data_IF_025583800646
#
_entry.id   IF_025583800646
#
_cell.length_a   1.000
_cell.length_b   1.000
_cell.length_c   1.000
_cell.angle_alpha   90.00
_cell.angle_beta   90.00
_cell.angle_gamma   90.00
#
_symmetry.space_group_name_H-M   'P 1'
#
loop_
_entity.id
_entity.type
_entity.pdbx_description
1 polymer ?
#
# COMPACT_ATOMS: atom_id res chain seq x y z
N UNK A 1 -32.91 -3.58 -3.31
CA UNK A 1 -31.66 -4.00 -3.69
C UNK A 1 -31.76 -3.72 -4.85
N UNK A 2 -30.25 -2.75 -4.89
CA UNK A 2 -29.31 -2.53 -6.46
C UNK A 2 -29.09 -3.42 -6.91
N UNK A 3 -29.03 -3.82 -8.09
CA UNK A 3 -28.43 -4.98 -9.20
C UNK A 3 -27.29 -4.39 -9.43
N UNK A 4 -25.98 -5.38 -8.56
CA UNK A 4 -24.81 -4.80 -8.82
C UNK A 4 -24.20 -5.49 -10.78
N UNK A 5 -24.07 -4.50 -11.86
CA UNK A 5 -24.56 -5.53 -12.63
C UNK A 5 -23.66 -5.89 -14.12
N UNK A 6 -22.41 -5.25 -12.87
CA UNK A 6 -21.23 -5.93 -13.93
C UNK A 6 -19.95 -6.46 -13.26
N UNK A 7 -19.51 -5.45 -12.13
CA UNK A 7 -18.90 -5.89 -11.18
C UNK A 7 -18.13 -6.84 -10.47
N UNK A 8 -19.04 -7.84 -10.81
CA UNK A 8 -19.35 -9.20 -9.76
C UNK A 8 -18.38 -10.74 -10.76
N UNK A 9 -18.27 -10.26 -12.18
CA UNK A 9 -17.38 -11.47 -12.38
C UNK A 9 -15.50 -11.00 -12.41
N UNK A 10 -14.56 -11.93 -12.29
CA UNK A 10 -13.57 -11.78 -11.51
C UNK A 10 -12.68 -12.88 -12.76
N UNK A 11 -11.72 -12.31 -13.64
CA UNK A 11 -10.91 -12.68 -14.35
C UNK A 11 -9.75 -13.41 -13.40
N UNK A 12 -9.49 -14.59 -13.69
CA UNK A 12 -8.38 -15.58 -12.21
C UNK A 12 -7.54 -15.38 -13.05
N UNK A 13 -6.66 -14.78 -13.39
CA UNK A 13 -5.52 -14.69 -13.95
C UNK A 13 -4.32 -15.50 -12.97
N UNK A 14 -3.68 -16.98 -13.41
CA UNK A 14 -2.33 -17.08 -12.97
C UNK A 14 -1.27 -17.67 -14.02
N UNK A 15 0.19 -18.03 -13.48
CA UNK A 15 0.76 -18.65 -14.91
C UNK A 15 0.14 -20.33 -14.58
N UNK A 16 0.69 -20.97 -16.07
CA UNK A 16 0.39 -22.68 -16.04
C UNK A 16 1.08 -23.29 -15.38
N UNK A 17 2.20 -22.94 -14.23
CA UNK A 17 2.36 -23.67 -12.99
C UNK A 17 1.82 -23.84 -11.77
N UNK A 18 0.49 -22.71 -11.99
CA UNK A 18 -0.64 -22.64 -10.83
C UNK A 18 -1.70 -23.51 -11.31
N UNK A 19 -1.77 -24.54 -12.27
CA UNK A 19 -3.01 -25.34 -12.85
C UNK A 19 -3.55 -25.84 -12.23
N UNK A 20 -3.07 -26.62 -11.29
CA UNK A 20 -3.62 -27.58 -9.91
C UNK A 20 -4.56 -27.10 -8.70
N UNK A 21 -4.12 -25.59 -8.99
CA UNK A 21 -4.76 -24.48 -8.03
C UNK A 21 -6.08 -23.94 -8.34
N UNK A 22 -6.62 -24.11 -9.59
CA UNK A 22 -7.57 -23.08 -10.83
C UNK A 22 -8.78 -23.56 -9.99
N UNK A 23 -9.36 -24.34 -8.86
CA UNK A 23 -10.45 -24.51 -8.29
C UNK A 23 -10.35 -23.89 -6.73
N UNK A 24 -8.90 -24.09 -6.45
CA UNK A 24 -9.07 -23.58 -5.15
C UNK A 24 -8.80 -22.07 -5.18
N UNK A 25 -8.33 -21.19 -6.20
CA UNK A 25 -8.61 -19.98 -6.76
C UNK A 25 -10.04 -19.72 -7.07
N UNK A 26 -10.13 -20.36 -7.52
CA UNK A 26 -11.99 -20.27 -8.19
C UNK A 26 -12.74 -20.04 -6.84
N UNK A 27 -13.06 -21.22 -5.75
CA UNK A 27 -13.41 -20.94 -4.32
C UNK A 27 -13.20 -19.66 -3.78
N UNK A 28 -12.06 -19.23 -3.89
CA UNK A 28 -11.38 -18.40 -3.02
C UNK A 28 -12.29 -16.76 -3.38
N UNK A 29 -12.42 -16.87 -5.03
CA UNK A 29 -12.70 -15.38 -5.45
C UNK A 29 -14.32 -15.63 -5.26
N UNK A 30 -14.94 -16.96 -5.32
CA UNK A 30 -16.48 -16.82 -5.02
C UNK A 30 -16.57 -16.48 -3.48
N UNK A 31 -15.76 -17.00 -2.60
CA UNK A 31 -16.48 -16.42 -1.62
C UNK A 31 -16.08 -14.99 -0.79
N UNK A 32 -15.38 -14.31 -2.09
CA UNK A 32 -15.04 -12.55 -2.05
C UNK A 32 -15.73 -12.24 -2.46
N UNK A 33 -16.87 -12.90 -3.36
CA UNK A 33 -18.42 -12.22 -3.66
C UNK A 33 -18.22 -11.97 -5.12
N UNK A 34 -17.38 -12.58 -5.56
CA UNK A 34 -16.97 -12.47 -7.54
C UNK A 34 -17.26 -13.82 -7.84
N UNK A 35 -18.12 -13.80 -8.75
CA UNK A 35 -18.04 -15.10 -9.93
C UNK A 35 -16.50 -15.61 -10.89
N UNK A 36 -16.12 -16.21 -10.53
CA UNK A 36 -14.63 -16.31 -11.41
C UNK A 36 -14.79 -17.21 -12.36
N UNK A 37 -14.04 -16.51 -13.37
CA UNK A 37 -14.17 -17.06 -14.90
C UNK A 37 -12.63 -17.59 -14.72
N UNK A 38 -12.36 -18.54 -14.82
CA UNK A 38 -10.62 -19.03 -15.04
C UNK A 38 -10.48 -19.66 -16.15
N UNK A 39 -9.46 -19.36 -17.17
CA UNK A 39 -9.07 -19.73 -18.64
C UNK A 39 -8.64 -21.15 -18.89
N UNK A 40 -8.17 -21.77 -17.77
CA UNK A 40 -7.44 -23.27 -17.27
C UNK A 40 -8.85 -24.36 -17.25
N UNK A 41 -9.80 -23.59 -16.98
CA UNK A 41 -11.15 -24.36 -16.55
C UNK A 41 -12.39 -24.02 -17.93
N UNK A 42 -11.88 -23.44 -18.93
CA UNK A 42 -13.25 -23.32 -19.93
C UNK A 42 -12.96 -24.64 -20.87
N UNK A 43 -11.93 -25.35 -20.82
CA UNK A 43 -11.72 -26.72 -21.79
C UNK A 43 -10.65 -27.68 -21.13
N UNK A 44 -10.54 -28.31 -21.91
CA UNK A 44 -9.26 -29.42 -21.93
C UNK A 44 -7.99 -28.82 -22.58
N UNK A 45 -6.87 -29.05 -21.47
CA UNK A 45 -5.28 -28.89 -21.54
C UNK A 45 -4.73 -29.00 -22.90
N UNK A 46 -5.42 -30.32 -23.68
CA UNK A 46 -4.72 -30.66 -24.85
C UNK A 46 -5.33 -30.21 -26.21
N UNK A 47 -6.33 -29.21 -25.35
CA UNK A 47 -7.10 -28.30 -26.69
C UNK A 47 -6.70 -26.91 -26.42
N UNK A 48 -5.88 -26.58 -25.71
CA UNK A 48 -5.91 -24.71 -25.36
C UNK A 48 -3.67 -24.76 -25.01
N UNK A 49 -2.91 -24.88 -24.34
CA UNK A 49 -1.80 -24.27 -24.08
C UNK A 49 -0.57 -25.82 -24.21
N UNK A 50 -1.12 -26.70 -24.18
CA UNK A 50 -0.46 -28.36 -24.39
C UNK A 50 -0.84 -28.83 -25.59
N UNK A 51 -1.53 -28.28 -26.44
CA UNK A 51 -2.47 -28.85 -27.29
C UNK A 51 -2.20 -28.58 -29.46
N UNK A 52 -3.12 -28.42 -29.63
CA UNK A 52 -3.15 -28.40 -31.09
C UNK A 52 -3.69 -26.98 -31.72
N UNK A 53 -3.74 -26.38 -30.83
CA UNK A 53 -3.87 -24.84 -30.82
C UNK A 53 -2.68 -23.84 -30.26
N UNK A 54 -2.78 -23.13 -31.11
CA UNK A 54 -0.98 -22.52 -31.21
C UNK A 54 -0.78 -21.56 -29.83
N UNK A 55 0.22 -21.23 -29.04
CA UNK A 55 0.35 -20.14 -28.19
C UNK A 55 -0.13 -18.76 -28.14
N UNK A 56 0.05 -18.32 -29.32
CA UNK A 56 -0.70 -17.03 -29.61
C UNK A 56 -2.22 -17.15 -29.68
N UNK A 57 -3.03 -18.38 -30.36
CA UNK A 57 -4.22 -18.56 -30.17
C UNK A 57 -4.86 -18.98 -28.65
N UNK A 58 -4.37 -19.32 -28.15
CA UNK A 58 -5.03 -19.79 -26.74
C UNK A 58 -4.61 -18.24 -25.84
N UNK A 59 -3.67 -17.31 -26.48
CA UNK A 59 -3.66 -16.08 -25.50
C UNK A 59 -4.59 -15.47 -25.93
N UNK A 60 -4.80 -15.18 -27.33
CA UNK A 60 -6.04 -14.45 -27.66
C UNK A 60 -7.27 -14.71 -27.24
N UNK A 61 -7.62 -16.12 -27.16
CA UNK A 61 -8.76 -16.79 -26.31
C UNK A 61 -8.80 -16.15 -24.82
N UNK A 62 -7.55 -16.26 -23.85
CA UNK A 62 -7.91 -15.72 -22.64
C UNK A 62 -8.21 -14.25 -22.59
N UNK A 63 -7.58 -13.42 -23.64
CA UNK A 63 -7.41 -12.32 -23.38
C UNK A 63 -8.78 -11.49 -24.00
N UNK A 64 -9.66 -12.66 -24.72
CA UNK A 64 -11.18 -12.19 -25.26
C UNK A 64 -12.19 -12.36 -23.89
N UNK A 65 -12.14 -13.54 -23.50
CA UNK A 65 -12.39 -13.64 -22.04
C UNK A 65 -12.54 -12.70 -20.92
N UNK A 66 -10.97 -12.23 -20.62
CA UNK A 66 -10.40 -10.98 -20.11
C UNK A 66 -11.05 -10.30 -20.16
N UNK A 67 -11.70 -9.55 -21.30
CA UNK A 67 -12.56 -8.56 -22.05
C UNK A 67 -13.86 -8.55 -21.74
N UNK A 68 -14.61 -10.09 -21.53
CA UNK A 68 -15.75 -9.32 -20.61
C UNK A 68 -15.88 -9.71 -19.44
N UNK A 69 -14.84 -9.68 -18.51
CA UNK A 69 -14.85 -9.77 -17.33
C UNK A 69 -14.87 -8.27 -16.79
N UNK A 70 -15.24 -8.00 -15.44
CA UNK A 70 -15.62 -6.47 -14.75
C UNK A 70 -14.18 -6.26 -13.79
N UNK A 71 -13.43 -6.80 -13.34
CA UNK A 71 -11.90 -7.10 -12.78
C UNK A 71 -11.44 -8.12 -13.00
N UNK A 72 -9.68 -8.05 -12.99
CA UNK A 72 -8.74 -8.86 -13.01
C UNK A 72 -8.56 -9.61 -11.63
N UNK A 73 -8.14 -10.41 -11.26
CA UNK A 73 -7.56 -10.82 -10.00
C UNK A 73 -6.42 -11.53 -10.45
N UNK A 74 -4.86 -11.21 -10.09
CA UNK A 74 -3.66 -12.33 -10.50
C UNK A 74 -3.21 -12.48 -9.25
N UNK A 75 -3.31 -13.73 -9.52
CA UNK A 75 -2.43 -14.53 -8.63
C UNK A 75 -1.41 -15.02 -8.55
N UNK A 76 -0.98 -15.02 -9.44
CA UNK A 76 0.52 -15.46 -9.92
C UNK A 76 1.29 -14.41 -11.08
N UNK A 77 2.57 -14.82 -11.24
CA UNK A 77 2.96 -13.84 -11.99
C UNK A 77 3.70 -14.54 -12.87
N UNK A 78 4.17 -14.42 -14.52
CA UNK A 78 4.80 -14.89 -15.81
C UNK A 78 4.82 -14.22 -16.77
N UNK A 79 5.35 -14.15 -18.38
CA UNK A 79 5.52 -13.72 -18.87
C UNK A 79 3.99 -13.51 -19.76
N UNK A 80 2.98 -14.61 -20.06
CA UNK A 80 1.40 -15.03 -19.92
C UNK A 80 1.07 -13.73 -18.96
N UNK A 81 0.91 -13.53 -17.73
CA UNK A 81 -0.28 -13.11 -17.18
C UNK A 81 0.27 -11.85 -17.30
N UNK A 82 1.86 -11.33 -17.61
CA UNK A 82 2.21 -9.93 -17.84
C UNK A 82 1.48 -9.52 -18.99
N UNK A 83 1.39 -10.16 -20.19
CA UNK A 83 0.94 -10.11 -21.11
C UNK A 83 -0.78 -9.62 -20.84
N UNK A 84 -1.20 -10.69 -20.26
CA UNK A 84 -2.58 -10.24 -19.94
C UNK A 84 -3.06 -8.79 -18.88
N UNK A 85 -1.86 -8.50 -18.21
CA UNK A 85 -1.99 -7.05 -17.99
C UNK A 85 -1.82 -6.08 -18.32
N UNK A 86 -0.67 -6.41 -19.41
CA UNK A 86 -0.33 -5.45 -20.58
C UNK A 86 -1.53 -4.99 -21.05
N UNK A 87 -2.64 -6.05 -21.90
CA UNK A 87 -3.64 -5.73 -22.77
C UNK A 87 -4.71 -5.19 -22.00
N UNK A 88 -4.85 -5.35 -20.96
CA UNK A 88 -5.90 -4.90 -20.13
C UNK A 88 -5.73 -3.41 -19.96
N UNK A 89 -4.18 -3.15 -19.65
CA UNK A 89 -4.16 -1.75 -19.15
C UNK A 89 -4.30 -0.87 -20.58
N UNK A 90 -3.96 -1.43 -21.83
CA UNK A 90 -4.70 -0.49 -23.05
C UNK A 90 -5.51 0.03 -23.15
N UNK A 91 -6.78 -0.67 -22.66
CA UNK A 91 -8.30 -0.44 -23.00
C UNK A 91 -9.04 -0.65 -21.68
N UNK A 92 -8.90 -0.37 -20.34
CA UNK A 92 -8.88 -0.31 -19.06
C UNK A 92 -8.50 0.83 -17.82
N UNK A 93 -8.66 2.08 -18.25
CA UNK A 93 -7.84 3.26 -17.57
C UNK A 93 -8.94 3.49 -16.26
N UNK A 94 -9.66 2.38 -15.96
CA UNK A 94 -9.41 1.89 -14.39
C UNK A 94 -8.72 1.53 -13.69
N UNK A 95 -7.79 0.66 -14.03
CA UNK A 95 -7.11 -0.66 -13.34
C UNK A 95 -7.90 -1.08 -12.34
N UNK A 96 -9.24 -1.93 -13.16
CA UNK A 96 -9.49 -2.78 -12.05
C UNK A 96 -8.89 -4.12 -12.51
N UNK A 97 -7.92 -4.20 -11.17
CA UNK A 97 -7.21 -5.37 -10.96
C UNK A 97 -7.31 -5.84 -9.28
N UNK A 98 -7.18 -6.54 -8.95
CA UNK A 98 -6.56 -6.91 -7.84
C UNK A 98 -5.51 -8.23 -7.42
N UNK A 99 -4.60 -8.17 -6.37
CA UNK A 99 -3.18 -8.65 -6.75
C UNK A 99 -3.03 -9.89 -5.36
N UNK A 100 -3.32 -10.83 -6.11
CA UNK A 100 -3.19 -11.91 -4.50
C UNK A 100 -2.01 -12.88 -4.69
N UNK A 101 -0.64 -11.88 -4.20
CA UNK A 101 0.32 -12.74 -4.38
C UNK A 101 0.77 -13.77 -3.22
N UNK A 102 -0.19 -14.08 -2.28
CA UNK A 102 -0.08 -15.20 -1.46
C UNK A 102 -0.09 -16.43 -1.86
N UNK A 103 -1.03 -16.55 -2.86
CA UNK A 103 -0.71 -17.81 -4.06
C UNK A 103 0.69 -18.56 -4.36
N UNK A 104 1.10 -17.63 -4.92
CA UNK A 104 2.31 -18.12 -5.34
C UNK A 104 3.46 -17.60 -4.79
N UNK A 105 3.98 -18.60 -4.04
CA UNK A 105 5.28 -18.50 -3.81
C UNK A 105 6.50 -18.10 -4.20
N UNK A 106 6.74 -18.13 -5.70
CA UNK A 106 7.94 -17.71 -6.58
C UNK A 106 7.26 -16.72 -7.08
N UNK A 107 6.17 -15.60 -6.99
CA UNK A 107 5.95 -14.42 -7.12
C UNK A 107 6.87 -13.25 -7.31
N UNK A 108 7.74 -13.05 -5.96
CA UNK A 108 8.85 -11.98 -6.00
C UNK A 108 9.58 -12.54 -6.93
N UNK A 109 10.41 -13.32 -6.89
CA UNK A 109 11.40 -14.06 -7.73
C UNK A 109 11.25 -13.71 -8.99
N UNK A 110 10.51 -14.21 -9.87
CA UNK A 110 9.39 -14.29 -10.92
C UNK A 110 9.18 -12.39 -11.59
N UNK A 111 8.78 -11.95 -10.59
CA UNK A 111 8.28 -10.78 -10.79
C UNK A 111 9.77 -9.65 -11.18
N UNK A 112 10.89 -10.19 -10.04
CA UNK A 112 12.38 -9.04 -10.61
C UNK A 112 12.90 -9.85 -12.13
N UNK A 113 12.73 -10.96 -11.81
CA UNK A 113 13.30 -11.23 -13.47
C UNK A 113 13.03 -10.66 -14.65
N UNK A 114 10.98 -11.18 -14.08
CA UNK A 114 10.35 -10.62 -15.23
C UNK A 114 10.62 -8.77 -15.76
N UNK A 115 10.58 -8.00 -14.62
CA UNK A 115 10.96 -6.40 -14.48
C UNK A 115 12.50 -5.83 -15.02
N UNK A 116 13.18 -6.97 -15.10
CA UNK A 116 14.88 -6.84 -15.41
C UNK A 116 14.84 -6.92 -17.13
N UNK A 117 14.15 -8.10 -17.43
CA UNK A 117 13.86 -8.29 -19.00
C UNK A 117 12.72 -7.43 -19.62
N UNK A 118 11.52 -6.86 -18.77
CA UNK A 118 10.43 -5.95 -20.08
C UNK A 118 10.26 -4.41 -19.00
N UNK A 119 10.82 -3.93 -17.93
CA UNK A 119 10.93 -3.05 -17.50
C UNK A 119 9.76 -3.10 -16.12
N UNK A 120 9.46 -2.46 -15.03
CA UNK A 120 8.54 -2.26 -14.17
C UNK A 120 7.01 -2.00 -15.22
N UNK A 121 6.66 -2.99 -15.49
CA UNK A 121 4.83 -2.67 -15.80
C UNK A 121 4.12 -2.84 -14.89
N UNK A 122 4.26 -2.33 -13.72
CA UNK A 122 3.60 -3.00 -12.41
C UNK A 122 3.33 -0.96 -12.03
N UNK A 123 4.63 -0.77 -12.64
CA UNK A 123 4.89 0.86 -12.05
C UNK A 123 3.80 1.81 -12.48
N UNK A 124 2.92 1.53 -13.30
CA UNK A 124 1.88 1.78 -13.69
C UNK A 124 0.22 2.12 -12.81
N UNK A 125 0.43 1.30 -11.67
CA UNK A 125 -0.08 1.23 -10.79
C UNK A 125 0.14 2.18 -9.61
N UNK A 126 1.33 2.38 -9.35
CA UNK A 126 2.02 3.25 -8.82
C UNK A 126 2.59 4.12 -8.65
N UNK A 127 1.83 5.04 -9.18
CA UNK A 127 2.27 6.48 -9.74
C UNK A 127 2.46 7.82 -8.81
N UNK A 128 1.74 7.00 -7.31
CA UNK A 128 2.49 7.76 -6.34
C UNK A 128 2.78 7.21 -5.22
N UNK A 129 3.64 7.70 -4.13
CA UNK A 129 4.69 6.91 -3.26
C UNK A 129 3.88 7.32 -2.18
N UNK A 130 3.75 5.81 -1.51
CA UNK A 130 3.12 6.25 0.29
C UNK A 130 4.34 6.19 1.39
N UNK A 131 4.77 6.84 1.70
CA UNK A 131 6.05 7.10 2.93
C UNK A 131 5.03 6.46 3.78
N UNK A 132 5.69 5.47 5.08
CA UNK A 132 5.37 4.76 5.86
C UNK A 132 5.73 4.40 6.90
N UNK A 133 5.19 5.59 8.16
CA UNK A 133 5.93 5.85 9.38
C UNK A 133 5.46 4.60 10.08
N UNK A 134 6.47 4.04 10.74
CA UNK A 134 6.80 3.02 11.87
C UNK A 134 7.73 3.03 13.27
N UNK A 135 7.38 3.00 14.11
CA UNK A 135 7.94 2.74 15.09
C UNK A 135 7.68 2.73 16.92
N UNK A 136 8.39 3.19 17.64
CA UNK A 136 7.73 2.84 19.22
C UNK A 136 6.85 4.02 19.22
N UNK A 137 6.10 3.73 20.05
CA UNK A 137 5.17 4.94 20.71
C UNK A 137 6.20 5.90 21.00
N UNK A 138 5.45 6.99 20.74
CA UNK A 138 6.46 8.27 21.08
C UNK A 138 7.63 9.11 20.43
N UNK A 139 7.80 8.01 19.45
CA UNK A 139 8.86 8.48 18.21
C UNK A 139 8.97 9.18 17.41
N UNK A 140 7.77 10.19 17.50
CA UNK A 140 8.05 11.27 16.67
C UNK A 140 7.38 11.60 15.70
N UNK A 141 6.13 10.20 15.03
CA UNK A 141 5.61 9.76 14.14
C UNK A 141 4.43 11.13 13.06
N UNK A 142 4.46 11.61 14.98
CA UNK A 142 3.03 13.07 14.60
C UNK A 142 3.66 14.03 14.14
N UNK A 143 4.80 13.85 14.98
CA UNK A 143 5.14 15.62 14.78
C UNK A 143 6.38 15.55 13.57
N UNK A 144 6.59 14.43 12.59
CA UNK A 144 6.95 14.62 11.62
C UNK A 144 6.05 14.82 10.53
N UNK A 145 4.90 13.67 10.17
CA UNK A 145 3.64 14.14 9.91
C UNK A 145 3.16 15.83 9.76
N UNK A 146 3.04 15.77 10.76
CA UNK A 146 2.47 17.54 11.15
C UNK A 146 3.23 18.78 10.70
N UNK A 147 4.68 19.04 10.47
CA UNK A 147 5.52 19.26 9.83
C UNK A 147 5.97 19.12 8.52
N UNK A 148 5.74 18.21 7.82
CA UNK A 148 5.79 17.92 6.77
C UNK A 148 4.59 18.18 5.60
N UNK A 149 3.09 18.08 6.39
CA UNK A 149 1.90 18.20 5.55
C UNK A 149 1.36 19.46 6.29
N UNK A 150 2.23 20.23 7.24
CA UNK A 150 1.44 21.57 7.57
C UNK A 150 2.43 23.08 7.03
N UNK A 151 3.40 22.86 5.88
CA UNK A 151 4.03 23.93 5.61
C UNK A 151 4.33 24.05 4.27
N UNK A 152 5.25 25.06 3.93
CA UNK A 152 6.21 24.96 2.19
C UNK A 152 6.71 23.24 1.83
N UNK A 153 6.90 22.41 2.66
CA UNK A 153 7.07 20.93 2.08
C UNK A 153 6.02 20.19 1.46
N UNK A 154 4.43 20.45 1.96
CA UNK A 154 3.44 19.75 1.61
C UNK A 154 3.04 20.30 0.15
N UNK A 155 3.39 21.92 0.16
CA UNK A 155 3.00 21.98 -1.32
C UNK A 155 4.05 21.94 -1.85
N UNK A 156 5.20 22.19 -2.09
CA UNK A 156 6.85 21.47 -2.79
C UNK A 156 6.42 19.96 -3.36
N UNK A 157 6.27 19.14 -2.46
CA UNK A 157 6.47 17.89 -2.68
C UNK A 157 5.07 17.39 -3.16
N UNK A 158 3.96 17.83 -3.10
CA UNK A 158 2.40 17.54 -3.12
C UNK A 158 1.91 15.89 -2.28
N UNK A 159 2.61 16.45 -0.79
CA UNK A 159 2.64 15.09 -0.47
C UNK A 159 1.57 15.04 0.77
N UNK A 160 0.56 14.28 1.06
CA UNK A 160 -0.76 14.33 1.55
C UNK A 160 -0.56 14.05 2.92
N UNK A 161 -1.06 13.69 4.27
CA UNK A 161 -1.34 12.87 5.21
C UNK A 161 -2.35 11.78 5.13
N UNK A 162 -2.45 10.70 4.96
CA UNK A 162 -3.31 9.67 4.98
C UNK A 162 -3.83 9.73 6.74
N UNK A 163 -5.16 9.71 6.88
CA UNK A 163 -5.73 9.73 8.20
C UNK A 163 -6.33 7.96 8.49
N UNK A 164 -5.90 8.06 9.72
CA UNK A 164 -6.30 6.58 10.55
C UNK A 164 -7.97 6.96 10.54
N UNK A 165 -8.58 6.24 10.42
CA UNK A 165 -10.26 6.56 10.66
C UNK A 165 -10.30 5.64 12.99
N UNK A 166 -11.67 6.55 13.05
CA UNK A 166 -11.62 6.15 14.56
C UNK A 166 -12.97 6.12 14.82
N UNK A 167 -13.77 5.90 15.81
CA UNK A 167 -14.88 6.20 16.69
C UNK A 167 -15.04 7.01 17.16
N UNK A 168 -13.46 7.26 18.53
CA UNK A 168 -13.40 7.93 18.99
C UNK A 168 -13.77 9.61 18.76
N UNK A 169 -14.56 10.35 19.78
CA UNK A 169 -14.39 11.88 19.73
C UNK A 169 -13.53 12.25 19.65
N UNK A 170 -13.32 13.43 18.25
CA UNK A 170 -11.78 14.44 18.51
C UNK A 170 -11.62 14.75 20.18
N UNK A 171 -10.34 15.01 20.51
CA UNK A 171 -9.95 16.35 21.23
C UNK A 171 -10.39 17.56 21.17
N UNK A 172 -11.10 17.96 22.54
CA UNK A 172 -10.64 19.41 22.18
C UNK A 172 -9.87 20.03 21.97
N UNK A 173 -8.25 20.01 21.94
CA UNK A 173 -6.80 20.32 21.51
C UNK A 173 -6.39 20.11 20.45
N UNK A 174 -7.43 18.49 19.64
CA UNK A 174 -6.62 17.62 18.77
C UNK A 174 -7.44 18.54 17.09
N UNK A 175 -6.28 18.49 16.43
CA UNK A 175 -6.21 18.83 14.84
C UNK A 175 -7.57 17.90 14.34
N UNK A 176 -8.89 18.10 13.95
CA UNK A 176 -9.60 17.70 13.78
C UNK A 176 -9.75 16.81 12.31
N UNK A 177 -7.83 17.37 11.55
CA UNK A 177 -7.41 16.64 9.92
C UNK A 177 -7.05 15.31 10.73
N UNK A 178 -6.45 14.89 12.26
CA UNK A 178 -5.50 14.26 12.70
C UNK A 178 -5.89 12.56 12.05
N UNK A 179 -7.44 12.84 11.98
CA UNK A 179 -8.19 11.14 12.05
C UNK A 179 -9.08 11.63 11.22
N UNK A 180 -9.78 10.11 10.56
CA UNK A 180 -11.32 10.34 10.04
C UNK A 180 -12.31 10.20 11.14
N UNK A 181 -12.80 11.16 11.44
CA UNK A 181 -13.65 10.78 12.37
C UNK A 181 -15.25 9.85 11.97
N UNK A 182 -15.94 8.89 12.39
CA UNK A 182 -17.16 8.70 12.03
C UNK A 182 -17.98 7.97 13.01
N UNK A 183 -19.25 7.46 13.03
CA UNK A 183 -19.58 6.75 14.21
C UNK A 183 -19.21 5.18 14.40
N UNK A 184 -19.55 4.58 15.52
CA UNK A 184 -19.26 3.20 15.53
C UNK A 184 -20.07 2.24 14.39
N UNK A 185 -21.04 2.85 14.06
CA UNK A 185 -22.30 2.22 13.26
C UNK A 185 -21.52 2.06 11.65
N UNK A 186 -21.04 3.08 11.56
CA UNK A 186 -20.29 3.56 9.74
C UNK A 186 -19.30 2.62 9.62
N UNK A 187 -18.14 2.71 11.20
CA UNK A 187 -17.07 1.62 11.15
C UNK A 187 -17.16 0.00 11.05
N UNK A 188 -18.19 -0.34 11.76
CA UNK A 188 -18.88 -1.92 12.10
C UNK A 188 -19.46 -1.87 10.51
N UNK A 189 -20.08 -1.05 9.45
CA UNK A 189 -20.26 -1.31 7.82
C UNK A 189 -19.19 -1.60 7.78
N UNK A 190 -18.05 -0.33 7.55
CA UNK A 190 -16.98 -0.58 6.80
C UNK A 190 -16.04 -2.03 6.74
N UNK A 191 -16.06 -2.33 7.94
CA UNK A 191 -15.78 -3.98 8.37
C UNK A 191 -16.18 -4.61 7.42
N UNK A 192 -17.54 -4.90 7.70
CA UNK A 192 -18.88 -5.86 6.70
C UNK A 192 -18.32 -5.71 5.49
N UNK A 193 -17.88 -4.59 4.98
CA UNK A 193 -17.81 -3.99 3.31
C UNK A 193 -15.87 -4.53 3.07
N UNK A 194 -15.28 -5.14 4.21
CA UNK A 194 -13.30 -5.16 3.12
C UNK A 194 -13.15 -3.30 3.58
N UNK A 195 -13.18 -2.25 4.06
CA UNK A 195 -12.60 -1.16 3.30
C UNK A 195 -11.47 -0.77 4.74
N UNK A 196 -11.19 -1.82 5.53
CA UNK A 196 -10.14 -1.17 6.08
C UNK A 196 -9.16 -2.26 6.07
N UNK A 197 -7.61 -1.92 5.70
CA UNK A 197 -6.90 -2.56 5.60
C UNK A 197 -6.38 -3.60 7.01
N UNK A 198 -6.88 -3.07 8.02
CA UNK A 198 -6.39 -3.40 9.21
C UNK A 198 -7.37 -2.27 10.17
N UNK A 199 -7.84 -3.18 11.37
CA UNK A 199 -8.34 -2.33 12.60
C UNK A 199 -8.71 -2.99 13.65
N UNK A 200 -8.49 -2.27 14.91
CA UNK A 200 -8.42 -2.58 16.30
C UNK A 200 -8.62 -1.56 17.18
N UNK A 201 -9.60 -2.69 17.87
CA UNK A 201 -10.33 -1.81 19.33
C UNK A 201 -9.74 -1.29 20.83
N UNK A 202 -9.84 -0.20 21.07
CA UNK A 202 -8.81 0.53 22.09
C UNK A 202 -9.44 1.81 22.95
N UNK A 203 -9.78 0.89 24.31
CA UNK A 203 -10.74 1.62 24.56
C UNK A 203 -11.88 1.63 24.66
N UNK A 204 -12.75 1.33 24.33
CA UNK A 204 -14.06 0.75 23.66
C UNK A 204 -14.11 1.76 22.15
N UNK A 205 -13.40 2.43 21.64
CA UNK A 205 -12.70 2.59 20.21
C UNK A 205 -12.58 2.00 19.32
N UNK A 206 -12.86 2.01 18.24
CA UNK A 206 -12.41 1.49 17.07
C UNK A 206 -11.12 1.97 16.46
N UNK A 207 -10.11 1.73 15.53
CA UNK A 207 -9.46 2.57 14.88
C UNK A 207 -9.04 1.52 13.85
N UNK A 208 -8.71 2.12 12.56
CA UNK A 208 -8.13 1.52 11.32
C UNK A 208 -7.88 2.76 10.15
N UNK A 209 -7.12 1.42 9.69
CA UNK A 209 -6.32 2.08 7.87
C UNK A 209 -7.34 1.79 6.88
N UNK A 210 -8.28 3.48 6.93
CA UNK A 210 -9.28 2.97 5.69
C UNK A 210 -8.13 2.78 4.08
N UNK A 211 -8.86 2.05 3.05
CA UNK A 211 -9.24 1.61 1.87
C UNK A 211 -9.13 3.17 0.74
N UNK A 212 -10.24 3.20 1.15
CA UNK A 212 -10.89 4.61 0.19
C UNK A 212 -9.87 5.84 1.06
N UNK A 213 -9.60 6.46 2.37
CA UNK A 213 -8.60 7.26 2.35
C UNK A 213 -7.12 6.90 1.84
N UNK A 214 -6.65 6.14 2.22
CA UNK A 214 -5.05 5.38 0.71
C UNK A 214 -4.94 5.45 -0.52
N UNK A 215 -6.49 5.36 -1.11
CA UNK A 215 -6.70 5.52 -2.47
C UNK A 215 -7.37 6.93 -2.78
N UNK A 216 -7.23 7.68 -1.96
CA UNK A 216 -7.56 9.33 -2.18
C UNK A 216 -6.35 10.12 -2.30
N UNK A 217 -5.59 10.29 -1.30
CA UNK A 217 -4.77 10.59 -1.13
C UNK A 217 -3.71 10.33 -2.38
N UNK A 218 -3.23 9.06 -2.75
CA UNK A 218 -2.62 8.50 -3.44
C UNK A 218 -3.30 8.57 -5.31
N UNK A 219 -4.23 8.99 -5.13
CA UNK A 219 -4.59 9.23 -6.72
C UNK A 219 -4.29 11.17 -7.17
N UNK A 220 -3.92 11.72 -6.19
CA UNK A 220 -3.48 12.81 -6.55
C UNK A 220 -2.38 13.75 -6.14
N UNK A 221 -1.95 12.89 -5.04
CA UNK A 221 -0.35 13.18 -4.18
C UNK A 221 -0.09 11.94 -3.33
N UNK A 222 1.21 12.16 -2.85
CA UNK A 222 2.07 11.07 -2.39
C UNK A 222 0.92 11.03 -0.81
N UNK A 223 1.61 10.37 -0.71
CA UNK A 223 1.03 9.94 0.97
C UNK A 223 1.93 9.86 2.12
N UNK A 224 1.55 10.25 3.01
CA UNK A 224 2.48 9.75 4.60
C UNK A 224 1.95 9.54 5.31
N UNK A 225 1.88 8.08 5.78
CA UNK A 225 1.18 7.48 7.07
C UNK A 225 1.70 6.91 8.16
N UNK A 226 1.23 7.18 9.17
CA UNK A 226 1.88 6.46 10.57
C UNK A 226 0.68 5.46 10.96
N UNK A 227 1.06 4.13 10.69
CA UNK A 227 0.61 2.65 11.35
C UNK A 227 1.11 1.80 12.41
N UNK A 228 0.98 0.84 12.41
CA UNK A 228 1.16 -0.43 13.14
C UNK A 228 2.33 -0.99 13.00
N UNK A 229 3.15 -1.91 13.21
CA UNK A 229 3.96 -3.02 12.53
C UNK A 229 2.93 -4.40 12.15
N UNK A 230 1.68 -4.52 12.63
CA UNK A 230 1.26 -5.13 11.74
C UNK A 230 0.48 -4.57 10.72
N UNK A 231 -0.01 -3.34 10.66
CA UNK A 231 -0.35 -2.41 9.33
C UNK A 231 0.58 -2.15 8.37
N UNK A 232 2.01 -2.62 9.13
CA UNK A 232 2.90 -2.11 8.19
C UNK A 232 3.18 -3.39 7.21
N UNK A 233 2.77 -4.81 7.86
CA UNK A 233 3.10 -6.36 6.83
C UNK A 233 2.18 -5.93 6.48
N UNK A 234 0.43 -5.66 6.62
CA UNK A 234 -0.33 -5.94 5.57
C UNK A 234 -0.67 -4.79 4.50
N UNK A 235 0.15 -3.56 4.80
CA UNK A 235 0.39 -2.47 3.71
C UNK A 235 2.04 -3.52 2.58
N UNK A 236 2.67 -4.21 3.03
CA UNK A 236 3.33 -4.60 2.51
C UNK A 236 3.09 -5.70 1.65
N UNK A 237 2.00 -6.25 1.98
CA UNK A 237 1.29 -7.41 1.08
C UNK A 237 1.04 -6.20 -0.08
N UNK A 238 0.57 -5.27 0.02
CA UNK A 238 0.34 -4.50 -1.52
C UNK A 238 0.87 -3.85 -2.04
N UNK A 239 2.37 -4.23 -1.79
CA UNK A 239 3.33 -3.30 -2.57
C UNK A 239 3.50 -3.33 -3.97
N UNK A 240 2.39 -4.06 -4.72
CA UNK A 240 2.44 -3.74 -6.16
C UNK A 240 1.11 -3.54 -6.53
N UNK A 241 0.33 -3.20 -5.67
CA UNK A 241 -0.49 -2.03 -6.47
C UNK A 241 -0.37 -0.33 -5.51
N UNK A 242 0.74 -0.83 -4.39
CA UNK A 242 0.90 0.59 -3.93
C UNK A 242 2.18 0.53 -4.44
N UNK A 243 2.84 2.30 -4.08
CA UNK A 243 4.04 2.20 -3.32
C UNK A 243 4.65 2.62 -2.45
N UNK A 244 4.76 1.36 -1.45
CA UNK A 244 4.99 2.04 0.23
C UNK A 244 6.69 2.04 0.42
N UNK A 245 6.62 3.06 0.84
CA UNK A 245 8.48 3.57 1.61
C UNK A 245 8.16 3.35 2.76
N UNK A 246 8.81 2.31 3.38
CA UNK A 246 8.70 2.11 4.72
C UNK A 246 9.85 2.80 5.23
N UNK A 247 9.76 3.82 6.58
CA UNK A 247 10.90 4.86 7.36
C UNK A 247 10.53 3.98 8.60
N UNK A 248 11.43 3.61 9.59
CA UNK A 248 11.50 3.18 10.87
C UNK A 248 11.56 4.54 11.88
N UNK A 249 10.95 5.20 12.62
CA UNK A 249 11.77 6.24 13.28
C UNK A 249 12.25 5.43 14.56
N UNK A 250 13.49 5.97 14.45
CA UNK A 250 14.10 5.60 16.06
C UNK A 250 14.70 6.26 17.17
N UNK A 251 14.32 6.91 18.26
CA UNK A 251 14.53 8.23 19.07
C UNK A 251 16.09 7.94 19.07
N UNK A 252 16.45 9.04 19.34
CA UNK A 252 18.33 8.97 18.95
C UNK A 252 18.67 8.40 20.04
N UNK A 253 17.58 8.98 21.36
CA UNK A 253 18.18 8.61 22.90
C UNK A 253 16.93 8.41 23.89
N UNK A 254 17.06 7.61 24.75
CA UNK A 254 16.24 7.36 25.77
C UNK A 254 15.51 8.82 26.28
N UNK A 255 16.14 9.52 26.19
CA UNK A 255 15.65 11.07 26.92
C UNK A 255 14.82 11.81 25.64
N UNK A 256 15.37 11.42 24.64
CA UNK A 256 14.09 12.16 23.56
C UNK A 256 12.75 11.45 23.93
N UNK A 257 12.70 10.23 24.16
CA UNK A 257 11.63 9.37 24.12
C UNK A 257 10.98 9.61 25.28
N UNK A 258 11.74 10.15 26.40
CA UNK A 258 11.41 10.17 27.72
C UNK A 258 10.64 11.47 27.83
N UNK A 259 11.86 12.78 27.35
CA UNK A 259 10.70 13.62 27.09
C UNK A 259 9.43 13.93 26.19
N UNK A 260 9.15 13.33 24.88
CA UNK A 260 8.21 13.11 24.29
C UNK A 260 6.97 12.37 25.33
N UNK A 261 7.41 11.53 25.93
CA UNK A 261 6.25 10.69 26.77
C UNK A 261 5.57 11.59 27.64
N UNK A 262 6.83 11.90 28.30
CA UNK A 262 5.95 13.39 29.80
C UNK A 262 5.22 14.32 28.71
N UNK A 263 5.67 14.98 27.57
CA UNK A 263 4.84 15.73 26.67
C UNK A 263 3.41 15.35 26.58
N UNK A 264 3.34 14.03 26.75
CA UNK A 264 1.89 13.48 26.23
C UNK A 264 1.35 13.13 27.82
N UNK A 265 1.59 13.43 28.96
CA UNK A 265 1.32 13.08 30.12
C UNK A 265 1.41 11.60 30.59
N UNK A 266 1.92 10.89 29.96
CA UNK A 266 1.95 9.49 30.03
C UNK A 266 2.44 8.96 31.52
N UNK A 267 1.78 7.79 32.33
CA UNK A 267 2.54 7.78 33.46
C UNK A 267 3.60 7.30 33.64
N UNK A 268 4.15 6.88 35.06
CA UNK A 268 5.72 6.39 34.74
C UNK A 268 5.52 4.71 34.88
N UNK A 269 4.37 3.87 34.61
CA UNK A 269 4.24 2.82 34.74
C UNK A 269 4.48 2.74 33.13
N UNK A 270 3.55 3.06 32.41
CA UNK A 270 3.74 2.97 31.33
C UNK A 270 4.89 3.90 30.07
N UNK A 271 5.71 4.77 30.77
CA UNK A 271 6.37 5.17 30.71
C UNK A 271 7.69 4.49 30.70
N UNK A 272 8.27 3.53 32.06
CA UNK A 272 8.70 2.48 31.51
C UNK A 272 8.39 1.24 30.74
N UNK A 273 7.15 1.14 30.64
CA UNK A 273 7.15 -0.02 29.49
C UNK A 273 7.46 0.89 28.09
N UNK A 274 7.28 2.13 27.71
CA UNK A 274 7.63 2.16 26.59
C UNK A 274 9.04 2.45 26.20
N UNK A 275 9.84 3.00 27.27
CA UNK A 275 11.34 2.84 27.04
C UNK A 275 12.02 1.56 26.81
N UNK A 276 11.30 0.35 27.41
CA UNK A 276 12.24 -0.84 27.46
C UNK A 276 11.65 -1.49 25.81
N UNK A 277 10.17 -1.05 25.27
CA UNK A 277 9.80 -1.99 24.61
C UNK A 277 10.29 -1.06 23.03
N UNK A 278 10.74 0.43 23.37
CA UNK A 278 11.18 0.60 22.36
C UNK A 278 13.01 0.43 22.09
N UNK A 279 13.43 -0.35 22.84
CA UNK A 279 15.10 -0.85 22.64
C UNK A 279 14.59 -1.59 21.52
N UNK A 280 13.51 -2.92 22.07
CA UNK A 280 13.89 -4.03 20.69
C UNK A 280 12.43 -3.54 19.90
N UNK A 281 12.57 -2.22 19.65
CA UNK A 281 11.38 -2.55 18.43
C UNK A 281 12.43 -2.53 16.79
N UNK A 282 11.53 -3.96 16.70
CA UNK A 282 12.33 -3.77 14.71
C UNK A 282 10.90 -4.14 14.13
N UNK A 283 11.23 -3.90 12.89
CA UNK A 283 10.37 -4.02 12.02
C UNK A 283 10.16 -5.37 11.41
N UNK A 284 9.81 -6.13 10.62
CA UNK A 284 9.46 -7.48 9.99
C UNK A 284 10.80 -7.33 9.38
N UNK A 285 12.08 -8.16 9.63
CA UNK A 285 12.79 -8.23 8.44
C UNK A 285 12.71 -8.35 6.98
N UNK A 286 11.26 -9.11 6.42
CA UNK A 286 10.67 -9.32 5.05
C UNK A 286 11.21 -7.92 4.83
N UNK A 287 10.28 -7.02 5.42
CA UNK A 287 9.87 -5.54 5.11
C UNK A 287 11.14 -4.57 4.80
N UNK A 288 11.81 -4.47 3.51
CA UNK A 288 12.71 -3.56 2.76
C UNK A 288 12.44 -2.16 3.55
N UNK A 289 13.35 -1.36 4.30
CA UNK A 289 12.82 -0.40 5.32
C UNK A 289 14.33 0.65 5.34
N UNK A 290 14.17 1.44 5.82
CA UNK A 290 14.78 2.56 5.91
C UNK A 290 14.97 2.76 7.52
N UNK A 291 15.89 3.55 7.95
CA UNK A 291 15.59 3.87 9.75
C UNK A 291 16.12 5.44 9.63
N UNK A 292 15.17 6.08 10.19
CA UNK A 292 15.58 7.49 10.71
C UNK A 292 15.58 7.74 12.22
N UNK A 293 16.49 8.56 12.57
CA UNK A 293 16.70 8.84 14.07
C UNK A 293 16.57 9.86 14.32
N UNK A 294 15.30 9.84 15.24
CA UNK A 294 14.68 11.09 15.77
C UNK A 294 15.30 11.90 16.66
N UNK A 295 15.91 13.23 16.72
CA UNK A 295 16.55 13.70 17.95
C UNK A 295 15.01 14.79 18.48
N UNK A 296 14.14 14.77 17.51
CA UNK A 296 12.91 16.01 18.20
C UNK A 296 13.33 17.19 18.33
N UNK A 297 14.07 17.52 16.84
CA UNK A 297 14.74 18.62 17.07
C UNK A 297 14.47 19.42 15.28
N UNK A 298 14.44 20.39 14.80
CA UNK A 298 14.37 20.48 12.98
C UNK A 298 15.06 19.60 12.22
N UNK A 299 15.96 19.46 12.63
CA UNK A 299 16.87 18.28 12.08
C UNK A 299 16.63 16.53 11.48
N UNK A 300 15.64 16.75 12.17
CA UNK A 300 14.57 15.49 11.58
C UNK A 300 14.22 15.87 10.27
N UNK A 301 13.64 16.78 10.19
CA UNK A 301 13.10 17.30 8.76
C UNK A 301 14.19 17.43 7.48
N UNK A 302 15.15 17.62 8.03
CA UNK A 302 16.31 17.54 6.71
C UNK A 302 16.88 16.16 6.81
N UNK A 303 16.87 15.55 7.72
CA UNK A 303 17.24 13.89 7.81
C UNK A 303 15.90 13.02 6.65
N UNK A 304 14.96 13.46 6.98
CA UNK A 304 14.20 13.04 6.14
C UNK A 304 13.81 13.34 5.04
N UNK A 305 14.68 14.55 4.34
CA UNK A 305 14.60 14.99 3.11
C UNK A 305 15.36 14.31 2.27
N UNK A 306 16.42 14.05 3.01
CA UNK A 306 17.93 13.35 2.35
C UNK A 306 17.59 12.19 1.95
N UNK A 307 16.89 11.76 3.02
CA UNK A 307 16.33 10.22 3.13
C UNK A 307 15.11 10.05 1.53
N UNK A 308 14.44 10.79 1.44
CA UNK A 308 13.50 10.93 0.26
C UNK A 308 14.37 11.04 -1.31
N UNK A 309 14.82 12.17 -0.94
CA UNK A 309 16.19 12.29 -1.58
C UNK A 309 17.00 11.11 -2.27
N UNK A 310 17.85 10.43 -1.59
CA UNK A 310 18.71 9.37 -1.97
C UNK A 310 17.88 8.29 -2.86
N UNK A 311 16.50 7.83 -2.63
CA UNK A 311 15.62 7.22 -3.19
C UNK A 311 15.18 7.53 -4.86
N UNK A 312 15.31 8.88 -5.42
CA UNK A 312 15.48 9.47 -6.73
C UNK A 312 16.87 9.12 -7.55
N UNK A 313 17.83 9.09 -7.18
CA UNK A 313 18.52 8.61 -7.97
C UNK A 313 19.20 6.95 -8.13
N UNK A 314 18.34 6.26 -7.62
CA UNK A 314 18.51 4.86 -7.37
C UNK A 314 17.31 3.39 -7.76
N UNK A 315 16.69 4.36 -9.18
CA UNK A 315 15.50 3.90 -10.37
C UNK A 315 14.39 3.20 -9.83
N UNK A 316 13.43 4.35 -8.88
CA UNK A 316 12.38 4.45 -9.14
C UNK A 316 11.70 5.82 -8.12
N UNK A 317 11.63 6.74 -10.13
CA UNK A 317 10.50 7.60 -9.64
C UNK A 317 10.37 8.90 -8.99
N UNK A 318 11.42 9.45 -8.48
CA UNK A 318 11.03 10.81 -7.79
C UNK A 318 12.10 11.43 -8.56
N UNK A 319 11.66 12.82 -8.97
CA UNK A 319 12.62 13.56 -9.81
C UNK A 319 12.71 14.49 -9.34
N UNK A 320 13.64 14.83 -8.15
CA UNK A 320 13.88 15.40 -7.15
C UNK A 320 14.12 16.49 -7.53
N UNK A 321 15.57 16.09 -8.25
CA UNK A 321 16.50 17.24 -9.04
C UNK A 321 15.80 18.21 -10.24
N UNK A 322 14.93 17.68 -10.02
CA UNK A 322 13.76 18.99 -11.67
C UNK A 322 13.13 19.91 -10.94
N UNK A 323 12.03 19.47 -9.75
CA UNK A 323 11.68 20.31 -8.41
C UNK A 323 13.32 21.23 -7.59
N UNK A 324 13.78 20.87 -7.43
CA UNK A 324 15.05 21.61 -6.72
C UNK A 324 15.00 23.06 -7.81
N UNK A 325 15.52 22.70 -9.23
CA UNK A 325 15.92 23.36 -10.35
C UNK A 325 14.57 24.16 -10.22
N UNK A 326 13.29 23.80 -9.83
CA UNK A 326 11.99 25.04 -10.02
C UNK A 326 11.70 25.64 -9.14
N UNK A 327 12.51 25.17 -7.60
CA UNK A 327 12.57 25.78 -6.80
C UNK A 327 13.62 26.90 -6.30
N UNK A 328 14.87 26.52 -6.72
CA UNK A 328 15.60 27.92 -7.10
C UNK A 328 15.06 28.82 -8.07
N UNK A 329 14.92 28.25 -9.43
CA UNK A 329 13.96 29.33 -10.38
C UNK A 329 12.94 30.54 -9.77
N UNK A 330 12.26 30.07 -8.25
CA UNK A 330 11.48 30.56 -7.64
C UNK A 330 11.72 31.91 -6.99
N UNK A 331 13.24 31.32 -6.44
CA UNK A 331 13.67 32.38 -5.58
C UNK A 331 14.72 33.82 -6.18
N UNK A 332 14.46 33.78 -7.88
CA UNK A 332 15.18 34.60 -8.35
C UNK A 332 14.40 35.79 -9.31
N UNK A 333 12.70 35.05 -8.94
CA UNK A 333 12.05 36.01 -9.53
C UNK A 333 10.83 36.77 -8.71
#
# INVERSE_FOLDING_TARGET
MKQKGREAIMYVAHPTRMRQESEALCDFVWKKGYAPVNPFMCGEYRHFEGGIISREASLEFCLNIQKGCGITGVFGISEGVLGEIQDRLKWDPQKNFRFFYGFDSQWDSEYEKLKEKYGDILSQFRKHQLVVLVGPRAAGKTHLINGITGGTWADLYNIRRVRNTTTRKPRDDEDKKSYNFISQSKFLEGIDNDEFLEHDEYAGNFYGCSWPEIRRVLRNSDGIFAITPAGARALYEYRFELNPFFVVLKPASDEVLLKNLRKRGDNEQTIAHCLATAKDFVLLPEIPHQVLEMTGTDKDFEAFQYLLNYKSDTHYGFNFREILRNAEKREYC
#
